data_IF_872610628956
#
_entry.id   IF_872610628956
#
_cell.length_a   1.000
_cell.length_b   1.000
_cell.length_c   1.000
_cell.angle_alpha   90.00
_cell.angle_beta   90.00
_cell.angle_gamma   90.00
#
_symmetry.space_group_name_H-M   'P 1'
#
loop_
_entity.id
_entity.type
_entity.pdbx_description
1 polymer ?
#
# COMPACT_ATOMS: atom_id res chain seq x y z
N UNK A 1 -3.55 18.25 4.37
CA UNK A 1 -4.20 17.23 3.51
C UNK A 1 -4.64 15.96 4.50
N UNK A 2 -5.40 15.03 3.87
CA UNK A 2 -5.99 14.25 4.48
C UNK A 2 -5.66 12.79 4.55
N UNK A 3 -5.62 11.83 5.44
CA UNK A 3 -5.37 10.36 4.80
C UNK A 3 -6.44 9.41 5.69
N UNK A 4 -6.93 8.04 5.15
CA UNK A 4 -7.45 7.45 5.56
C UNK A 4 -6.86 6.14 6.15
N UNK A 5 -7.41 6.26 7.32
CA UNK A 5 -6.95 5.11 8.52
C UNK A 5 -8.30 4.24 8.87
N UNK A 6 -7.56 2.51 8.52
CA UNK A 6 -8.34 1.79 8.80
C UNK A 6 -7.97 1.34 10.31
N UNK A 7 -8.81 1.41 11.22
CA UNK A 7 -8.49 0.61 12.71
C UNK A 7 -8.21 -0.75 12.98
N UNK A 8 -6.98 -1.14 13.25
CA UNK A 8 -7.00 -2.67 13.04
C UNK A 8 -7.31 -3.45 14.26
N UNK A 9 -8.04 -2.62 15.33
CA UNK A 9 -8.98 -3.36 16.47
C UNK A 9 -9.98 -4.43 15.88
N UNK A 10 -9.74 -5.70 16.52
CA UNK A 10 -10.61 -6.77 15.65
C UNK A 10 -11.98 -6.60 15.75
N UNK A 11 -12.58 -6.22 17.10
CA UNK A 11 -13.96 -5.73 16.78
C UNK A 11 -14.50 -4.15 16.14
N UNK A 12 -13.33 -3.16 15.56
CA UNK A 12 -13.54 -1.90 15.64
C UNK A 12 -13.56 -1.74 13.40
N UNK A 13 -12.84 -2.27 12.92
CA UNK A 13 -12.22 -2.23 11.26
C UNK A 13 -12.79 -0.85 10.90
N UNK A 14 -12.78 -0.23 11.20
CA UNK A 14 -13.65 1.30 11.17
C UNK A 14 -12.85 2.31 10.55
N UNK A 15 -12.98 2.70 9.31
CA UNK A 15 -12.00 3.47 8.56
C UNK A 15 -12.54 4.82 8.99
N UNK A 16 -11.24 6.33 8.77
CA UNK A 16 -11.78 7.19 9.33
C UNK A 16 -10.67 8.07 8.64
N UNK A 17 -10.96 9.61 8.27
CA UNK A 17 -9.91 10.46 8.03
C UNK A 17 -9.38 11.01 8.66
N UNK A 18 -8.20 11.25 8.86
CA UNK A 18 -7.28 12.48 9.75
C UNK A 18 -6.33 13.26 8.69
N UNK A 19 -5.91 14.06 9.64
CA UNK A 19 -4.98 14.97 8.83
C UNK A 19 -3.79 14.08 8.83
N UNK A 20 -2.85 14.09 7.30
CA UNK A 20 -1.44 13.61 7.17
C UNK A 20 -0.66 14.19 7.99
N UNK A 21 -0.58 15.96 9.06
CA UNK A 21 0.48 16.25 9.42
C UNK A 21 0.04 16.02 10.74
N UNK A 22 -0.73 14.86 11.48
CA UNK A 22 -0.65 14.37 12.80
C UNK A 22 0.27 13.42 12.67
N UNK A 23 0.32 13.64 14.20
CA UNK A 23 1.36 12.35 14.84
C UNK A 23 1.15 11.13 15.03
N UNK A 24 -0.47 11.47 15.15
CA UNK A 24 -1.55 9.84 16.34
C UNK A 24 -2.92 10.41 16.16
N UNK A 25 -3.14 9.69 15.19
CA UNK A 25 -5.22 9.63 15.19
C UNK A 25 -5.83 8.61 15.94
N UNK A 26 -6.52 9.02 16.86
CA UNK A 26 -7.82 8.56 17.60
C UNK A 26 -9.01 8.03 16.95
N UNK A 27 -9.07 6.48 16.81
CA UNK A 27 -10.37 5.78 15.68
C UNK A 27 -11.73 6.67 17.02
N UNK A 28 -12.82 7.56 15.97
CA UNK A 28 -13.77 7.55 16.99
C UNK A 28 -14.99 6.62 17.38
N UNK A 29 -14.89 5.53 17.13
CA UNK A 29 -15.62 4.13 17.21
C UNK A 29 -15.05 3.36 18.64
N UNK A 30 -14.06 3.11 18.45
CA UNK A 30 -13.37 2.65 19.99
C UNK A 30 -12.40 2.76 20.74
N UNK A 31 -12.20 4.51 20.56
CA UNK A 31 -11.12 5.11 21.21
C UNK A 31 -9.73 5.14 20.95
N UNK A 32 -9.13 4.18 19.89
CA UNK A 32 -8.24 3.36 20.13
C UNK A 32 -6.92 4.71 19.30
N UNK A 33 -5.87 4.71 19.45
CA UNK A 33 -4.94 5.65 19.15
C UNK A 33 -4.40 4.74 18.27
N UNK A 34 -3.50 5.87 17.09
CA UNK A 34 -2.92 5.02 16.01
C UNK A 34 -1.99 5.92 15.50
N UNK A 35 -0.91 5.44 16.21
CA UNK A 35 0.66 6.44 15.38
C UNK A 35 0.73 6.51 13.98
N UNK A 36 0.75 7.28 13.41
CA UNK A 36 0.82 7.74 11.64
C UNK A 36 2.07 8.02 11.81
N UNK A 37 2.80 7.76 12.23
CA UNK A 37 4.65 7.53 11.90
C UNK A 37 5.05 6.75 10.86
N UNK A 38 4.07 5.98 10.48
CA UNK A 38 4.00 4.99 9.11
C UNK A 38 2.99 5.20 8.58
N UNK A 39 2.47 6.34 8.25
CA UNK A 39 1.38 6.50 7.19
C UNK A 39 1.71 7.61 6.26
N UNK A 40 2.63 8.65 7.16
CA UNK A 40 3.24 9.50 6.07
C UNK A 40 4.07 8.21 5.28
N UNK A 41 4.53 8.13 4.41
CA UNK A 41 4.99 7.30 3.73
C UNK A 41 5.72 8.55 2.67
N UNK A 42 6.71 9.18 3.32
CA UNK A 42 8.02 9.68 2.64
C UNK A 42 8.46 7.70 1.88
N UNK A 43 7.75 8.05 0.73
CA UNK A 43 8.34 7.13 -0.16
C UNK A 43 9.75 7.56 -0.71
N UNK A 44 10.22 6.98 -0.07
CA UNK A 44 11.81 7.22 -0.48
C UNK A 44 12.02 6.09 -1.34
N UNK A 45 11.07 5.42 -1.68
CA UNK A 45 11.39 4.34 -2.98
C UNK A 45 12.42 3.33 -3.04
N UNK A 46 12.71 2.58 -1.28
CA UNK A 46 13.26 1.68 -0.29
C UNK A 46 11.92 0.57 -0.47
N UNK A 47 12.12 -0.36 -1.51
CA UNK A 47 11.15 -1.85 -1.77
C UNK A 47 11.65 -2.25 -0.36
N UNK A 48 10.54 -2.63 0.33
CA UNK A 48 10.53 -4.18 1.17
C UNK A 48 10.51 -5.25 0.15
N UNK A 49 11.89 -5.65 0.27
CA UNK A 49 12.35 -6.65 -0.29
C UNK A 49 11.70 -7.96 0.56
N UNK A 50 10.82 -8.24 0.49
CA UNK A 50 10.50 -9.50 0.88
C UNK A 50 9.76 -10.55 0.13
N UNK A 51 10.22 -11.28 -1.08
CA UNK A 51 10.25 -12.89 -0.88
C UNK A 51 10.66 -12.91 -2.45
N UNK A 52 11.91 -14.29 -2.49
CA UNK A 52 11.97 -14.72 -4.19
C UNK A 52 10.87 -14.86 -4.51
N UNK A 53 10.20 -13.99 -5.67
CA UNK A 53 8.89 -14.34 -6.80
C UNK A 53 9.40 -12.95 -7.90
N UNK A 54 9.55 -13.52 -9.19
CA UNK A 54 10.10 -13.23 -9.84
C UNK A 54 9.15 -11.65 -10.92
N UNK A 55 9.98 -10.61 -11.13
CA UNK A 55 9.76 -10.01 -11.29
C UNK A 55 8.26 -8.62 -10.21
N UNK A 56 9.40 -7.86 -9.93
CA UNK A 56 8.82 -6.24 -9.63
C UNK A 56 8.62 -5.26 -10.12
N UNK A 57 7.42 -4.69 -10.85
CA UNK A 57 6.86 -3.78 -11.27
C UNK A 57 5.99 -2.33 -10.59
N UNK A 58 7.04 -1.10 -10.45
CA UNK A 58 6.30 -0.40 -9.59
C UNK A 58 5.94 0.65 -11.14
N UNK A 59 5.13 1.50 -10.78
CA UNK A 59 4.66 2.46 -11.45
C UNK A 59 3.57 3.66 -10.99
N UNK A 60 4.28 4.78 -10.20
CA UNK A 60 3.85 5.65 -9.85
C UNK A 60 2.72 6.55 -10.61
N UNK A 61 1.83 7.24 -10.08
CA UNK A 61 1.04 7.80 -10.12
C UNK A 61 1.33 9.15 -10.72
N UNK A 62 2.24 10.12 -10.95
CA UNK A 62 2.81 10.91 -11.26
C UNK A 62 3.01 10.70 -12.97
N UNK A 63 3.53 9.63 -13.21
CA UNK A 63 3.87 9.29 -14.37
C UNK A 63 3.29 8.98 -15.61
N UNK A 64 1.49 8.70 -15.15
CA UNK A 64 0.36 8.28 -16.12
C UNK A 64 -0.36 9.31 -16.11
N UNK A 65 -0.09 11.05 -15.70
CA UNK A 65 -0.70 11.72 -15.70
C UNK A 65 -1.01 12.26 -16.94
N UNK A 66 -2.47 11.86 -17.56
CA UNK A 66 -2.83 11.91 -18.81
C UNK A 66 -2.43 10.86 -19.86
N UNK A 67 -1.43 9.77 -19.67
CA UNK A 67 -1.37 8.83 -20.19
C UNK A 67 -1.92 7.56 -20.06
N UNK A 68 -1.99 6.53 -20.50
CA UNK A 68 -2.51 4.84 -20.29
C UNK A 68 -1.45 4.09 -19.87
N UNK A 69 -1.24 3.27 -18.69
CA UNK A 69 -0.50 2.47 -18.72
C UNK A 69 -0.73 0.84 -19.46
N UNK A 70 -0.23 0.55 -20.27
CA UNK A 70 -0.20 -0.55 -21.17
C UNK A 70 0.36 -1.45 -20.81
N UNK A 71 0.12 -3.45 -20.61
CA UNK A 71 1.03 -3.93 -19.97
C UNK A 71 0.75 -5.06 -20.78
N UNK A 72 1.67 -5.91 -21.81
CA UNK A 72 1.68 -6.66 -22.41
C UNK A 72 2.39 -7.78 -21.63
N UNK A 73 1.53 -8.85 -21.36
CA UNK A 73 1.86 -10.13 -21.02
C UNK A 73 2.35 -11.28 -21.82
N UNK A 74 3.57 -11.77 -22.18
CA UNK A 74 4.11 -13.21 -23.02
C UNK A 74 4.04 -14.16 -22.47
N UNK A 75 3.14 -14.89 -21.99
CA UNK A 75 3.55 -16.01 -21.09
C UNK A 75 3.92 -17.37 -21.69
N UNK A 76 5.57 -17.94 -21.28
CA UNK A 76 5.80 -19.22 -22.27
C UNK A 76 5.58 -20.01 -21.04
N UNK A 77 5.26 -21.24 -21.68
CA UNK A 77 4.55 -21.91 -20.62
C UNK A 77 5.40 -23.32 -21.09
N UNK A 78 6.28 -24.06 -19.65
CA UNK A 78 7.58 -24.55 -19.97
C UNK A 78 6.79 -26.21 -19.14
N UNK A 79 6.91 -27.55 -20.00
CA UNK A 79 6.53 -28.89 -19.13
C UNK A 79 7.00 -28.78 -17.85
N UNK A 80 6.70 -28.85 -16.88
CA UNK A 80 7.44 -29.02 -15.45
C UNK A 80 7.63 -30.95 -15.41
N UNK A 81 8.89 -31.32 -15.80
CA UNK A 81 9.03 -32.77 -15.43
C UNK A 81 8.49 -33.14 -14.32
N UNK A 82 8.07 -33.81 -13.51
CA UNK A 82 7.99 -34.40 -12.08
C UNK A 82 8.85 -35.26 -11.63
N UNK A 83 10.14 -34.95 -11.18
CA UNK A 83 11.34 -35.94 -10.89
C UNK A 83 10.39 -36.55 -9.39
#
# INVERSE_FOLDING_TARGET
MTVTIQCRREDCGRVFEVDADAESARCPACGREHSLEAVTGHDDGRPDVARESDADVAVSGADLAGNDLVIEIRIRLETREAR
#
